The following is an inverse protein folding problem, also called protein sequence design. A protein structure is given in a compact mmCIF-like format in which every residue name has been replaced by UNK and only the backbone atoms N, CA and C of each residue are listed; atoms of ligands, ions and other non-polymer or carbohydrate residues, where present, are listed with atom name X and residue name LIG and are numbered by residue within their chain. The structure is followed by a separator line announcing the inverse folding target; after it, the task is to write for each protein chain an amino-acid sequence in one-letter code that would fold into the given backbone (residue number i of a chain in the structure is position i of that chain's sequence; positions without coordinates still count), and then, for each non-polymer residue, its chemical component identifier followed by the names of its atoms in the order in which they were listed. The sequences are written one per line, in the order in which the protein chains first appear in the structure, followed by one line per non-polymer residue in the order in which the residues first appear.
data_IF_453561250861
#
_entry.id   IF_453561250861
#
_cell.length_a   1.000
_cell.length_b   1.000
_cell.length_c   1.000
_cell.angle_alpha   90.00
_cell.angle_beta   90.00
_cell.angle_gamma   90.00
#
_symmetry.space_group_name_H-M   'P 1'
#
loop_
_entity.id
_entity.type
_entity.pdbx_description
1 polymer ?
#
# COMPACT_ATOMS: atom_id res chain seq x y z
N UNK A 1 14.73 12.18 -0.78
CA UNK A 1 14.74 11.04 -2.38
C UNK A 1 15.00 9.15 -1.89
N UNK A 2 15.50 9.75 -0.77
CA UNK A 2 15.48 7.98 0.06
C UNK A 2 14.14 7.62 0.37
N UNK A 3 12.93 7.87 0.82
CA UNK A 3 11.98 7.55 1.13
C UNK A 3 11.28 7.01 -0.28
N UNK A 4 11.27 7.79 -0.76
CA UNK A 4 10.82 7.47 -2.68
C UNK A 4 11.08 6.33 -3.22
N UNK A 5 12.64 5.72 -3.03
CA UNK A 5 12.59 4.37 -3.17
C UNK A 5 12.49 3.36 -1.75
N UNK A 6 12.06 3.96 -0.54
CA UNK A 6 11.73 2.64 0.75
C UNK A 6 10.60 1.88 0.00
N UNK A 7 9.29 3.87 -0.09
CA UNK A 7 7.79 3.61 -0.04
C UNK A 7 7.69 2.55 -1.37
N UNK A 8 8.50 2.39 -2.77
CA UNK A 8 8.11 1.76 -4.03
C UNK A 8 8.79 0.45 -3.72
N UNK A 9 9.84 0.11 -2.97
CA UNK A 9 10.03 -1.27 -2.20
C UNK A 9 9.15 -2.08 -1.31
N UNK A 10 8.71 -0.99 -0.73
CA UNK A 10 7.67 -1.66 0.43
C UNK A 10 6.34 -2.18 -0.43
N UNK A 11 6.01 -1.05 -1.54
CA UNK A 11 4.51 -1.55 -2.10
C UNK A 11 4.55 -2.92 -2.73
N UNK A 12 5.81 -3.38 -3.19
CA UNK A 12 6.56 -4.31 -4.30
C UNK A 12 6.72 -5.29 -3.18
N UNK A 13 7.15 -5.20 -2.06
CA UNK A 13 6.81 -6.69 -1.26
C UNK A 13 5.62 -6.92 -0.62
N UNK A 14 4.72 -5.47 -1.01
CA UNK A 14 3.14 -6.24 -0.06
C UNK A 14 2.56 -6.66 -1.16
N UNK A 15 2.86 -6.60 -2.35
CA UNK A 15 2.09 -7.36 -3.76
C UNK A 15 2.93 -8.67 -3.50
N UNK A 16 4.14 -9.22 -3.00
CA UNK A 16 4.70 -10.05 -3.25
C UNK A 16 4.36 -10.92 -2.23
N UNK A 17 4.11 -9.96 -0.69
CA UNK A 17 3.63 -10.78 0.39
C UNK A 17 1.96 -11.79 -0.16
N UNK A 18 1.41 -11.13 -0.68
CA UNK A 18 -0.06 -11.25 -1.20
C UNK A 18 -0.45 -12.31 -1.74
N UNK A 19 0.73 -12.48 -2.77
CA UNK A 19 0.49 -13.66 -3.79
C UNK A 19 1.17 -14.62 -2.62
N UNK A 20 1.54 -14.50 -1.98
CA UNK A 20 2.82 -15.63 -1.27
C UNK A 20 1.45 -16.51 -0.16
N UNK A 21 0.27 -15.10 0.18
CA UNK A 21 -0.52 -15.58 1.17
C UNK A 21 -1.54 -16.02 0.90
N UNK A 22 -1.96 -15.88 -1.08
CA UNK A 22 -3.09 -16.80 -1.76
C UNK A 22 -2.50 -18.29 -2.09
N UNK A 23 -1.00 -18.48 -2.75
CA UNK A 23 -0.46 -19.74 -2.58
C UNK A 23 -0.22 -20.86 -1.24
N UNK A 24 0.05 -19.77 -0.13
CA UNK A 24 -0.46 -20.10 1.48
C UNK A 24 -1.60 -21.20 1.20
N UNK A 25 -2.21 -19.93 2.00
CA UNK A 25 -3.72 -20.31 2.18
C UNK A 25 -4.23 -21.36 1.57
N UNK A 26 -4.38 -21.75 -0.10
CA UNK A 26 -4.75 -22.89 -0.80
C UNK A 26 -4.06 -23.68 -0.26
N UNK A 27 -2.68 -23.91 -0.34
CA UNK A 27 -2.01 -25.29 0.37
C UNK A 27 -2.72 -25.64 1.52
N UNK A 28 -2.54 -24.76 2.40
CA UNK A 28 -3.44 -24.76 3.83
C UNK A 28 -4.67 -25.36 4.22
N UNK A 29 -5.42 -25.13 3.04
CA UNK A 29 -7.07 -25.29 3.26
C UNK A 29 -6.61 -26.81 2.69
N UNK A 30 -6.25 -27.47 1.39
CA UNK A 30 -6.22 -28.33 0.77
C UNK A 30 -5.74 -29.56 2.06
N UNK A 31 -5.09 -29.09 3.15
CA UNK A 31 -4.02 -29.72 4.28
C UNK A 31 -5.11 -29.92 5.29
N UNK A 32 -6.10 -29.13 5.36
CA UNK A 32 -7.08 -28.81 6.32
C UNK A 32 -8.20 -30.13 6.26
N UNK A 33 -8.62 -30.14 5.27
CA UNK A 33 -9.54 -31.25 4.87
C UNK A 33 -8.84 -32.86 5.43
N UNK A 34 -7.48 -33.11 5.09
CA UNK A 34 -7.09 -33.79 5.53
C UNK A 34 -6.59 -33.74 7.40
N UNK A 35 -6.51 -33.02 7.65
CA UNK A 35 -5.73 -32.79 9.26
C UNK A 35 -6.53 -33.54 10.21
N UNK A 36 -6.01 -34.10 11.40
CA UNK A 36 -6.41 -34.04 12.61
C UNK A 36 -7.69 -32.47 13.57
N UNK A 37 -7.97 -32.73 14.22
CA UNK A 37 -8.97 -31.69 14.83
C UNK A 37 -7.93 -30.76 15.99
N UNK A 38 -6.58 -31.04 16.10
CA UNK A 38 -5.73 -30.19 16.73
C UNK A 38 -4.68 -29.37 16.08
N UNK A 39 -5.12 -29.62 14.50
CA UNK A 39 -3.73 -28.93 13.72
C UNK A 39 -4.25 -27.22 14.36
N UNK A 40 -3.27 -26.31 14.22
CA UNK A 40 -3.36 -24.89 13.79
C UNK A 40 -2.85 -24.75 12.14
N UNK A 41 -4.41 -24.91 11.75
CA UNK A 41 -4.10 -25.17 10.11
C UNK A 41 -3.59 -24.00 9.37
N UNK A 42 -3.63 -22.74 9.74
CA UNK A 42 -3.05 -21.31 9.05
C UNK A 42 -2.19 -20.95 9.34
N UNK A 43 -1.25 -21.62 10.06
CA UNK A 43 0.00 -20.91 10.90
C UNK A 43 0.55 -19.96 10.10
N UNK A 44 0.94 -20.24 8.65
CA UNK A 44 1.73 -19.78 7.88
C UNK A 44 1.06 -18.32 7.29
N UNK A 45 -0.28 -18.75 7.05
CA UNK A 45 -0.99 -17.32 6.26
C UNK A 45 -0.81 -16.59 7.58
N UNK A 46 -1.27 -16.92 8.79
CA UNK A 46 -1.27 -16.02 9.54
C UNK A 46 0.39 -15.22 9.96
N UNK A 47 1.71 -16.02 9.92
CA UNK A 47 2.92 -15.37 9.74
C UNK A 47 2.76 -14.62 8.48
N UNK A 48 2.01 -14.79 7.04
CA UNK A 48 2.08 -13.92 6.40
C UNK A 48 1.23 -12.63 6.54
N UNK A 49 0.05 -12.57 7.31
CA UNK A 49 -0.42 -11.65 7.21
C UNK A 49 0.01 -10.46 8.64
N UNK A 50 0.90 -11.28 9.25
CA UNK A 50 1.59 -10.24 10.66
C UNK A 50 2.89 -9.67 9.35
N UNK A 51 3.30 -10.51 8.88
CA UNK A 51 4.25 -9.82 8.00
C UNK A 51 3.97 -8.31 7.34
N UNK A 52 2.65 -8.64 6.16
CA UNK A 52 1.94 -7.65 5.84
C UNK A 52 1.74 -6.54 6.48
N UNK A 53 0.75 -6.60 7.87
CA UNK A 53 0.47 -5.67 8.65
C UNK A 53 1.49 -4.95 9.30
N UNK A 54 2.98 -5.10 9.61
CA UNK A 54 3.94 -4.77 9.73
C UNK A 54 4.63 -3.81 8.73
N UNK A 55 4.14 -4.53 6.92
CA UNK A 55 4.70 -3.71 5.74
C UNK A 55 3.80 -2.47 5.77
N UNK A 56 2.59 -2.56 6.26
CA UNK A 56 1.43 -1.39 6.12
C UNK A 56 1.98 -0.24 7.28
N UNK A 57 2.08 -0.73 8.10
CA UNK A 57 2.74 0.21 9.44
C UNK A 57 4.06 1.23 9.43
N UNK A 58 4.42 0.16 8.50
CA UNK A 58 6.47 1.07 7.74
C UNK A 58 5.62 2.08 7.27
N UNK A 59 4.84 2.09 5.91
CA UNK A 59 4.56 2.55 4.87
C UNK A 59 3.43 3.66 5.37
N UNK A 60 2.54 3.32 6.93
CA UNK A 60 2.23 4.87 7.47
C UNK A 60 3.33 5.28 8.11
N UNK A 61 4.50 5.07 8.21
CA UNK A 61 5.56 6.12 9.03
C UNK A 61 6.10 6.82 8.00
N UNK A 62 6.48 5.71 6.71
CA UNK A 62 7.27 6.97 5.64
C UNK A 62 6.55 7.94 5.06
N UNK A 63 4.74 7.36 4.79
CA UNK A 63 3.60 8.63 4.55
C UNK A 63 3.96 10.12 5.38
N UNK A 64 3.30 9.29 6.67
CA UNK A 64 3.57 10.72 7.41
C UNK A 64 5.14 11.70 7.46
N UNK A 65 5.93 11.22 7.64
CA UNK A 65 7.29 11.62 7.28
C UNK A 65 7.45 12.49 5.57
N UNK A 66 6.69 12.18 4.80
CA UNK A 66 6.66 12.75 3.10
C UNK A 66 6.08 13.60 3.41
N UNK A 67 4.89 13.70 4.15
CA UNK A 67 3.60 14.84 4.42
C UNK A 67 4.63 15.76 5.03
N UNK A 68 4.83 15.61 6.19
CA UNK A 68 6.24 16.79 6.85
C UNK A 68 7.36 17.36 5.68
N UNK A 69 7.75 16.19 4.93
CA UNK A 69 8.72 16.85 4.08
C UNK A 69 8.02 17.73 3.04
N UNK A 70 6.80 17.38 2.37
CA UNK A 70 6.49 18.24 1.57
C UNK A 70 5.68 19.58 2.03
N UNK A 71 5.54 19.73 3.26
CA UNK A 71 4.67 21.05 4.11
C UNK A 71 6.50 21.95 4.17
N UNK A 72 7.59 21.26 4.53
CA UNK A 72 8.48 21.55 4.37
C UNK A 72 9.08 22.42 3.03
N UNK A 73 8.96 21.49 2.05
CA UNK A 73 9.23 22.08 1.00
C UNK A 73 8.69 22.99 0.13
N UNK A 74 6.79 23.24 0.32
CA UNK A 74 6.06 24.20 0.38
C UNK A 74 6.57 25.68 0.76
N UNK A 75 6.88 25.32 1.98
CA UNK A 75 7.48 26.81 2.81
C UNK A 75 9.00 27.02 2.20
N UNK A 76 9.55 26.07 1.68
CA UNK A 76 10.91 27.02 1.66
C UNK A 76 10.80 27.11 0.17
N UNK A 77 9.73 26.98 -1.00
CA UNK A 77 9.57 27.32 -2.01
C UNK A 77 8.40 28.46 -2.04
N UNK A 78 7.85 28.94 -1.23
CA UNK A 78 6.96 29.85 -1.16
C UNK A 78 7.41 31.39 -1.47
N UNK A 79 8.58 31.88 -1.15
CA UNK A 79 9.54 33.02 -1.67
C UNK A 79 9.87 33.32 -3.45
N UNK A 80 9.45 31.90 -4.39
CA UNK A 80 9.87 31.94 -5.69
C UNK A 80 9.13 33.11 -6.24
N UNK A 81 9.16 33.48 -7.38
CA UNK A 81 8.05 34.71 -7.65
C UNK A 81 8.49 34.68 -9.33
N UNK A 82 9.33 33.94 -10.00
CA UNK A 82 9.52 34.15 -11.12
C UNK A 82 8.32 32.71 -11.35
N UNK A 83 7.60 33.42 -12.69
CA UNK A 83 6.58 32.50 -13.46
C UNK A 83 6.94 30.98 -13.65
N UNK A 84 7.94 31.22 -14.02
CA UNK A 84 8.60 29.95 -14.86
C UNK A 84 8.79 29.10 -13.24
N UNK A 85 9.29 29.42 -12.42
CA UNK A 85 9.43 28.83 -10.97
C UNK A 85 8.47 28.60 -10.47
N UNK A 86 7.81 29.68 -10.04
CA UNK A 86 6.46 29.41 -9.36
C UNK A 86 5.62 28.13 -10.31
N UNK A 87 5.29 28.09 -11.29
CA UNK A 87 4.51 27.12 -12.21
C UNK A 87 5.13 25.80 -12.10
N UNK A 88 6.37 25.58 -12.09
CA UNK A 88 7.14 24.19 -11.83
C UNK A 88 6.73 23.50 -10.02
N UNK A 89 7.06 24.47 -9.20
CA UNK A 89 7.22 24.61 -7.83
C UNK A 89 5.33 23.83 -7.48
N UNK A 90 4.29 24.56 -8.05
CA UNK A 90 2.78 24.05 -7.98
C UNK A 90 2.73 22.87 -8.93
N UNK A 91 3.35 22.47 -9.72
CA UNK A 91 3.24 21.07 -10.20
C UNK A 91 4.10 20.34 -9.78
N UNK A 92 4.98 20.31 -8.76
CA UNK A 92 5.48 19.74 -7.95
C UNK A 92 5.00 19.18 -6.88
N UNK A 93 4.57 20.39 -6.10
CA UNK A 93 3.79 20.12 -4.71
C UNK A 93 2.56 19.29 -4.88
N UNK A 94 1.77 19.75 -5.97
CA UNK A 94 0.20 18.82 -6.40
C UNK A 94 0.70 17.54 -6.93
N UNK A 95 2.26 17.13 -7.52
CA UNK A 95 1.92 15.31 -7.99
C UNK A 95 2.88 14.83 -6.66
N UNK A 96 3.41 15.59 -5.22
CA UNK A 96 3.57 14.91 -4.16
C UNK A 96 2.50 14.91 -3.50
N UNK A 97 1.51 15.89 -3.12
CA UNK A 97 0.28 15.51 -2.84
C UNK A 97 -0.34 14.61 -3.53
N UNK A 98 -0.89 14.40 -4.08
CA UNK A 98 -1.27 13.32 -5.23
C UNK A 98 -0.76 11.90 -4.97
N UNK A 99 0.61 12.27 -5.14
CA UNK A 99 1.08 10.68 -4.39
C UNK A 99 0.87 10.38 -3.03
N UNK A 100 1.13 10.94 -2.34
CA UNK A 100 0.76 10.94 -0.95
C UNK A 100 -1.22 10.38 -1.10
N UNK A 101 -1.92 10.91 -1.34
CA UNK A 101 -3.63 10.35 -1.23
C UNK A 101 -3.41 9.55 -1.84
N UNK A 102 -2.70 8.80 -2.84
CA UNK A 102 -2.81 7.28 -3.55
C UNK A 102 -2.08 6.57 -2.80
N UNK A 103 -0.94 6.69 -2.26
CA UNK A 103 -0.22 5.63 -1.50
C UNK A 103 -1.53 5.66 -0.04
N UNK A 104 -2.23 6.36 0.64
CA UNK A 104 -2.65 6.21 2.18
C UNK A 104 -4.04 5.58 1.55
N UNK A 105 -4.58 5.45 0.10
CA UNK A 105 -5.58 4.92 -0.78
C UNK A 105 -5.43 3.84 -0.74
N UNK A 106 -4.15 3.31 -0.95
CA UNK A 106 -3.76 1.62 -1.29
C UNK A 106 -3.29 1.16 -0.35
N UNK A 107 -2.94 1.79 0.91
CA UNK A 107 -2.58 1.11 2.34
C UNK A 107 -3.95 0.86 2.55
N UNK A 108 -4.89 2.00 2.45
CA UNK A 108 -6.46 1.69 3.01
C UNK A 108 -6.46 0.18 3.27
N UNK A 109 -7.31 0.27 1.27
CA UNK A 109 -7.43 -0.94 0.70
C UNK A 109 -6.57 -2.15 1.16
N UNK A 110 -5.46 -2.52 0.99
CA UNK A 110 -4.76 -3.59 1.39
C UNK A 110 -5.07 -3.96 3.14
N UNK A 111 -5.16 -2.95 3.82
CA UNK A 111 -6.08 -3.09 5.54
C UNK A 111 -7.07 -3.56 5.51
N UNK A 112 -7.62 -3.30 4.54
CA UNK A 112 -8.89 -3.89 4.83
C UNK A 112 -9.17 -5.40 4.54
N UNK A 113 -8.36 -5.85 2.91
CA UNK A 113 -8.25 -6.92 2.94
C UNK A 113 -7.70 -7.98 3.46
N UNK A 114 -6.79 -7.51 3.99
CA UNK A 114 -5.87 -8.13 5.22
C UNK A 114 -7.13 -8.56 6.51
N UNK A 115 -7.88 -7.58 7.14
CA UNK A 115 -8.70 -7.72 7.55
C UNK A 115 -9.66 -8.77 7.81
N UNK A 116 -10.00 -8.70 6.70
CA UNK A 116 -11.27 -9.30 5.64
C UNK A 116 -10.74 -11.08 6.11
N UNK A 117 -9.42 -11.43 5.54
CA UNK A 117 -8.55 -12.25 5.57
C UNK A 117 -9.10 -13.17 7.13
N UNK A 118 -8.68 -12.21 7.69
CA UNK A 118 -8.22 -12.83 9.14
C UNK A 118 -9.39 -13.04 9.46
N UNK A 119 -10.40 -12.39 9.69
CA UNK A 119 -11.96 -12.63 9.79
C UNK A 119 -12.12 -13.82 9.38
N UNK A 120 -12.07 -13.83 7.97
CA UNK A 120 -12.38 -15.55 7.72
C UNK A 120 -12.00 -16.50 8.16
N UNK A 121 -10.32 -16.83 8.52
CA UNK A 121 -9.80 -17.71 8.73
C UNK A 121 -10.13 -18.21 10.49
N UNK A 122 -10.90 -17.04 10.80
CA UNK A 122 -11.15 -17.28 12.28
C UNK A 122 -12.75 -17.59 12.09
N UNK A 123 -13.30 -17.73 11.37
CA UNK A 123 -14.80 -18.14 10.86
C UNK A 123 -14.82 -19.74 10.43
N UNK A 124 -13.43 -19.81 10.02
CA UNK A 124 -13.30 -21.12 9.32
C UNK A 124 -13.14 -22.10 10.31
N UNK A 125 -11.98 -21.44 11.27
CA UNK A 125 -11.35 -22.44 12.46
C UNK A 125 -12.45 -22.86 13.51
N UNK A 126 -13.50 -22.01 13.69
CA UNK A 126 -14.53 -21.70 14.56
C UNK A 126 -16.12 -22.86 13.67
N UNK A 127 -16.20 -22.97 12.48
CA UNK A 127 -16.97 -23.58 11.70
C UNK A 127 -18.17 -22.83 11.46
N UNK A 128 -18.23 -21.54 11.38
CA UNK A 128 -18.72 -20.91 10.85
C UNK A 128 -18.50 -20.20 9.75
N UNK A 129 -18.92 -21.36 8.95
CA UNK A 129 -18.53 -20.25 7.16
C UNK A 129 -20.14 -19.66 7.07
N UNK A 130 -19.50 -18.45 6.07
CA UNK A 130 -20.04 -17.35 5.40
C UNK A 130 -20.71 -18.13 4.38
N UNK A 131 -22.44 -17.88 5.11
CA UNK A 131 -23.54 -18.71 3.86
C UNK A 131 -23.34 -18.26 2.73
N UNK A 132 -23.17 -17.19 2.48
CA UNK A 132 -23.54 -16.42 0.92
C UNK A 132 -22.18 -16.20 0.23
N UNK A 133 -20.53 -16.67 -0.01
CA UNK A 133 -19.64 -16.40 -0.93
C UNK A 133 -19.49 -14.99 -0.54
N UNK A 134 -20.15 -13.94 0.02
CA UNK A 134 -19.81 -12.44 0.00
C UNK A 134 -18.65 -12.15 0.42
N UNK A 135 -17.76 -12.44 1.50
CA UNK A 135 -16.46 -12.34 1.81
C UNK A 135 -15.14 -12.72 0.78
N UNK A 136 -15.50 -13.61 0.08
CA UNK A 136 -14.14 -13.78 -0.69
C UNK A 136 -14.08 -12.53 -2.10
N UNK A 137 -15.84 -11.87 -2.85
CA UNK A 137 -16.21 -10.79 -3.03
C UNK A 137 -15.56 -9.81 -2.45
N UNK A 138 -15.66 -9.63 -1.24
CA UNK A 138 -15.18 -8.32 -0.59
C UNK A 138 -13.34 -8.02 -0.56
N UNK A 139 -12.74 -9.20 -0.33
CA UNK A 139 -11.52 -8.97 -0.79
C UNK A 139 -10.98 -8.84 -1.95
N UNK A 140 -11.53 -9.64 -2.87
CA UNK A 140 -11.40 -9.26 -4.65
C UNK A 140 -11.25 -7.94 -4.74
N UNK A 141 -12.61 -7.13 -4.37
CA UNK A 141 -13.33 -5.71 -4.22
C UNK A 141 -11.74 -4.99 -3.93
N UNK A 142 -11.14 -5.08 -2.87
CA UNK A 142 -10.57 -4.52 -2.33
C UNK A 142 -8.83 -4.78 -2.34
N UNK A 143 -8.50 -5.98 -3.09
CA UNK A 143 -7.36 -5.58 -3.48
C UNK A 143 -7.32 -5.31 -4.78
N UNK A 144 -8.62 -5.37 -5.66
CA UNK A 144 -8.42 -4.44 -7.03
C UNK A 144 -8.67 -3.17 -7.15
N UNK A 145 -9.33 -2.67 -5.67
CA UNK A 145 -9.06 -1.16 -5.63
C UNK A 145 -7.36 -1.04 -5.10
N UNK A 146 -6.87 -1.46 -4.76
CA UNK A 146 -5.74 -1.40 -4.30
C UNK A 146 -4.40 -1.73 -5.75
N UNK A 147 -4.68 -2.27 -6.44
CA UNK A 147 -4.15 -2.56 -7.96
C UNK A 147 -4.34 -1.22 -8.51
N UNK A 148 -5.70 -0.50 -9.40
CA UNK A 148 -5.87 0.30 -9.49
C UNK A 148 -5.58 1.51 -9.11
N UNK A 149 -5.06 2.13 -7.63
CA UNK A 149 -4.57 2.96 -7.24
C UNK A 149 -3.20 3.12 -7.27
N UNK A 150 -2.72 1.85 -7.20
CA UNK A 150 -0.74 1.77 -7.73
C UNK A 150 -0.46 1.69 -9.07
N UNK A 151 -1.55 1.40 -9.54
CA UNK A 151 -1.27 1.58 -11.19
C UNK A 151 -0.75 3.85 -11.74
N UNK A 152 -2.12 4.31 -10.99
CA UNK A 152 -2.27 5.27 -11.25
C UNK A 152 -1.06 6.34 -10.66
N UNK A 153 -0.80 5.45 -9.69
CA UNK A 153 0.82 6.36 -8.89
C UNK A 153 1.83 5.96 -9.39
N UNK A 154 1.77 4.72 -10.04
CA UNK A 154 3.17 4.79 -10.94
C UNK A 154 3.19 5.58 -12.44
N UNK A 155 2.19 5.72 -12.46
CA UNK A 155 2.36 6.72 -13.84
C UNK A 155 2.57 8.05 -13.76
N UNK A 156 2.32 8.45 -11.92
CA UNK A 156 2.32 9.93 -11.53
C UNK A 156 3.88 10.03 -11.20
N UNK A 157 4.64 8.74 -10.50
CA UNK A 157 5.86 9.07 -10.45
C UNK A 157 7.17 9.25 -12.04
N UNK A 158 6.63 9.01 -12.58
CA UNK A 158 7.79 9.43 -14.17
C UNK A 158 7.37 10.56 -14.30
N UNK A 159 6.11 11.31 -14.02
CA UNK A 159 5.83 12.87 -14.35
C UNK A 159 6.83 13.76 -13.19
N UNK A 160 6.93 13.30 -11.95
CA UNK A 160 7.47 13.79 -10.63
C UNK A 160 8.96 14.17 -11.02
N UNK A 161 9.64 12.88 -11.19
CA UNK A 161 11.46 12.92 -11.04
C UNK A 161 11.74 14.63 -12.27
N UNK A 162 10.57 14.34 -13.37
CA UNK A 162 10.94 15.57 -14.40
C UNK A 162 10.78 16.86 -13.85
N UNK A 163 9.69 17.48 -12.99
CA UNK A 163 9.56 18.93 -12.11
C UNK A 163 10.39 18.97 -11.36
N UNK A 164 10.67 17.84 -10.21
CA UNK A 164 11.73 18.00 -9.75
C UNK A 164 12.90 18.42 -9.75
N UNK A 165 13.74 17.92 -10.78
CA UNK A 165 14.62 18.47 -11.34
C UNK A 165 14.98 19.93 -12.31
N UNK A 166 13.62 20.47 -12.75
CA UNK A 166 13.40 21.63 -13.01
C UNK A 166 13.73 22.75 -11.92
N UNK A 167 12.95 21.98 -11.15
CA UNK A 167 12.86 23.05 -9.49
C UNK A 167 13.96 23.12 -8.97
N UNK A 168 14.99 21.94 -9.07
CA UNK A 168 16.42 22.08 -8.42
C UNK A 168 17.22 22.95 -9.12
N UNK A 169 17.29 22.98 -9.76
CA UNK A 169 17.77 24.31 -11.39
C UNK A 169 17.52 25.60 -10.50
N UNK A 170 16.04 25.91 -9.68
CA UNK A 170 15.79 27.36 -9.67
C UNK A 170 16.19 27.29 -8.13
N UNK A 171 16.70 26.77 -7.36
CA UNK A 171 17.06 26.51 -6.20
C UNK A 171 18.13 26.52 -6.00
N UNK A 172 19.61 26.75 -6.84
CA UNK A 172 20.74 26.87 -7.24
C UNK A 172 21.05 27.83 -7.08
#
# INVERSE_FOLDING_TARGET
MTTLVETADLVNRLAALDEKRRQTVEREIEAFEDSEPNSNPFAETRTILEQQSAALERLESLLESEESELEELQQATDHLSVDQAVRHRDQALAKLERRIDLLQSFRLHMSQAISTVESNLVAIERGDLPSDGSTGDEIAFHLQQAHAVLEEHNEMIDGLRRNLTILNAYLV
#
